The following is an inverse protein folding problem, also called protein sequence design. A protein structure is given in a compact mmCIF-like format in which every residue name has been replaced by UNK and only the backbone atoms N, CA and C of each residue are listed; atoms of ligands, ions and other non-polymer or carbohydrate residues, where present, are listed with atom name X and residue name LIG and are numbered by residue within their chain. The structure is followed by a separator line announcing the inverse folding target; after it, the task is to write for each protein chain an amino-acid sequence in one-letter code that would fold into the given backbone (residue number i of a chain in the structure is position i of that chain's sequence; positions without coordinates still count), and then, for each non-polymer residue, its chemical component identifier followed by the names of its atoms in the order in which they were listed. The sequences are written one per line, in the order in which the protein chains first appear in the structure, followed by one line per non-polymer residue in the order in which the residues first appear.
data_IF_366626846367
#
_entry.id   IF_366626846367
#
_cell.length_a   1.000
_cell.length_b   1.000
_cell.length_c   1.000
_cell.angle_alpha   90.00
_cell.angle_beta   90.00
_cell.angle_gamma   90.00
#
_symmetry.space_group_name_H-M   'P 1'
#
loop_
_entity.id
_entity.type
_entity.pdbx_description
1 polymer ?
#
# COMPACT_ATOMS: atom_id res chain seq x y z
N UNK A 1 -5.03 16.77 10.55
CA UNK A 1 -3.76 16.96 9.64
C UNK A 1 -3.46 15.92 9.63
N UNK A 2 -2.97 15.23 8.32
CA UNK A 2 -2.56 13.97 8.37
C UNK A 2 -0.75 13.96 9.05
N UNK A 3 -0.41 13.36 10.07
CA UNK A 3 0.74 12.98 10.49
C UNK A 3 1.68 11.64 10.51
N UNK A 4 2.82 11.32 9.15
CA UNK A 4 3.12 10.07 9.03
C UNK A 4 3.97 9.41 9.43
N UNK A 5 4.73 10.61 10.60
CA UNK A 5 5.92 10.14 11.47
C UNK A 5 5.63 9.28 12.71
N UNK A 6 4.30 9.74 13.19
CA UNK A 6 3.50 8.74 14.16
C UNK A 6 3.16 7.58 13.77
N UNK A 7 2.82 7.24 12.81
CA UNK A 7 2.37 5.81 12.19
C UNK A 7 3.89 5.30 11.87
N UNK A 8 4.71 5.80 11.49
CA UNK A 8 6.19 4.88 11.72
C UNK A 8 6.73 5.06 13.06
N UNK A 9 6.79 5.79 13.73
CA UNK A 9 6.72 5.24 15.07
C UNK A 9 6.31 4.00 15.49
N UNK A 10 4.87 3.74 15.34
CA UNK A 10 4.18 2.81 15.82
C UNK A 10 4.79 1.53 15.20
N UNK A 11 5.14 1.45 14.16
CA UNK A 11 5.64 0.45 12.73
C UNK A 11 7.55 -0.10 13.47
N UNK A 12 7.87 1.03 14.21
CA UNK A 12 9.49 0.72 14.66
C UNK A 12 8.89 0.42 15.61
N UNK A 13 8.21 0.94 16.88
CA UNK A 13 7.87 0.03 18.46
C UNK A 13 7.15 -1.28 18.42
N UNK A 14 6.78 -1.42 17.21
CA UNK A 14 6.31 -2.80 17.12
C UNK A 14 7.08 -3.28 16.20
N UNK A 15 8.52 -3.44 15.80
CA UNK A 15 8.82 -4.00 14.74
C UNK A 15 8.51 -4.76 13.69
N UNK A 16 7.75 -4.68 13.22
CA UNK A 16 7.00 -5.46 12.41
C UNK A 16 6.70 -4.70 10.87
N UNK A 17 6.79 -5.85 9.95
CA UNK A 17 6.76 -5.19 8.52
C UNK A 17 5.55 -4.27 8.18
N UNK A 18 5.58 -3.46 7.47
CA UNK A 18 4.56 -2.22 6.81
C UNK A 18 3.52 -3.30 6.53
N UNK A 19 3.84 -4.45 6.07
CA UNK A 19 2.94 -5.57 5.28
C UNK A 19 1.89 -6.45 6.57
N UNK A 20 2.76 -6.76 7.21
CA UNK A 20 2.43 -7.38 8.57
C UNK A 20 1.57 -6.15 9.69
N UNK A 21 1.77 -5.07 9.90
CA UNK A 21 0.76 -3.73 10.19
C UNK A 21 0.15 -3.91 9.84
N UNK A 22 -0.13 -3.34 8.17
CA UNK A 22 -1.35 -3.42 7.62
C UNK A 22 -2.44 -4.32 7.52
N UNK A 23 -1.53 -5.74 7.64
CA UNK A 23 -2.70 -6.89 8.02
C UNK A 23 -3.49 -6.86 9.38
N UNK A 24 -2.55 -6.82 10.24
CA UNK A 24 -3.00 -6.98 11.43
C UNK A 24 -4.20 -5.53 11.83
N UNK A 25 -3.65 -4.53 11.52
CA UNK A 25 -5.11 -3.58 10.85
C UNK A 25 -5.97 -3.68 10.42
N UNK A 26 -6.25 -4.72 9.38
CA UNK A 26 -7.02 -5.35 8.72
C UNK A 26 -7.95 -6.23 9.45
N UNK A 27 -7.28 -7.03 10.92
CA UNK A 27 -8.22 -7.78 11.57
C UNK A 27 -8.79 -6.73 12.89
N UNK A 28 -7.77 -5.42 13.13
CA UNK A 28 -8.44 -5.00 14.01
C UNK A 28 -9.61 -3.62 13.78
N UNK A 29 -9.12 -3.70 12.46
CA UNK A 29 -10.34 -2.14 12.62
C UNK A 29 -11.53 -2.54 12.45
N UNK A 30 -12.52 -3.82 11.87
CA UNK A 30 -13.69 -3.94 12.35
C UNK A 30 -13.86 -4.11 13.94
N UNK A 31 -13.22 -4.67 14.45
CA UNK A 31 -13.60 -5.09 15.81
C UNK A 31 -13.30 -3.87 16.72
N UNK A 32 -12.22 -3.36 16.46
CA UNK A 32 -12.41 -1.80 17.45
C UNK A 32 -12.45 -0.86 17.56
N UNK A 33 -13.08 -0.31 15.98
CA UNK A 33 -12.91 0.66 15.68
C UNK A 33 -14.23 1.00 14.61
N UNK A 34 -15.20 -0.18 14.96
CA UNK A 34 -15.88 -0.24 13.76
C UNK A 34 -15.79 0.11 12.39
N UNK A 35 -14.72 0.03 11.32
CA UNK A 35 -14.50 0.44 10.26
C UNK A 35 -14.44 -1.35 9.64
N UNK A 36 -16.04 -1.40 8.75
CA UNK A 36 -16.13 -2.17 8.40
C UNK A 36 -15.90 -2.13 6.44
N UNK A 37 -16.19 -1.47 5.93
CA UNK A 37 -15.93 -0.76 4.77
C UNK A 37 -14.14 -0.75 4.93
N UNK A 38 -13.53 -1.42 4.12
CA UNK A 38 -11.87 -1.42 3.95
C UNK A 38 -11.36 -2.13 2.81
N UNK A 39 -10.14 -2.07 2.09
CA UNK A 39 -9.90 -2.52 0.99
C UNK A 39 -8.51 -2.76 1.40
N UNK A 40 -7.78 -3.56 0.93
CA UNK A 40 -6.33 -3.87 1.30
C UNK A 40 -5.72 -4.59 -0.16
N UNK A 41 -4.88 -3.86 -0.64
CA UNK A 41 -4.12 -4.09 -1.69
C UNK A 41 -2.42 -4.41 -1.37
N UNK A 42 -1.99 -4.99 -1.70
CA UNK A 42 -0.32 -5.12 -2.31
C UNK A 42 -0.32 -5.32 -3.32
N UNK A 43 0.93 -4.29 -3.72
CA UNK A 43 1.94 -4.59 -4.86
C UNK A 43 3.30 -5.08 -4.76
N UNK A 44 3.95 -5.45 -5.82
CA UNK A 44 5.29 -5.51 -5.51
C UNK A 44 6.26 -5.24 -7.47
N UNK A 45 7.45 -5.35 -7.19
CA UNK A 45 7.99 -4.90 -8.03
C UNK A 45 9.72 -5.84 -8.20
N UNK A 46 10.39 -6.35 -8.99
CA UNK A 46 11.50 -6.73 -9.24
C UNK A 46 11.80 -5.54 -9.56
N UNK A 47 13.64 -5.28 -8.45
CA UNK A 47 14.81 -4.75 -8.68
C UNK A 47 14.76 -4.49 -10.16
N UNK A 48 14.93 -3.24 -11.08
CA UNK A 48 15.00 -3.62 -12.16
C UNK A 48 13.86 -3.48 -13.60
N UNK A 49 12.99 -4.14 -13.33
CA UNK A 49 11.36 -3.78 -13.77
C UNK A 49 10.64 -2.78 -13.96
N UNK A 50 10.58 -2.41 -14.75
CA UNK A 50 9.83 -0.91 -14.48
C UNK A 50 7.82 -1.47 -14.20
N UNK A 51 7.57 -3.02 -14.53
CA UNK A 51 6.45 -3.91 -14.28
C UNK A 51 5.75 -3.72 -12.75
N UNK A 52 4.44 -3.25 -12.08
CA UNK A 52 4.42 -3.07 -10.60
C UNK A 52 3.11 -4.43 -11.10
N UNK A 53 3.17 -5.14 -10.04
CA UNK A 53 1.98 -6.69 -9.97
C UNK A 53 1.50 -6.14 -8.68
N UNK A 54 0.18 -6.17 -8.81
CA UNK A 54 -0.89 -6.05 -7.77
C UNK A 54 -0.90 -8.07 -7.04
N UNK A 55 -0.04 -8.35 -6.08
CA UNK A 55 0.09 -9.66 -5.46
C UNK A 55 -1.21 -9.99 -5.04
N UNK A 56 -1.93 -9.06 -4.05
CA UNK A 56 -2.58 -9.62 -3.49
C UNK A 56 -4.16 -8.49 -3.37
N UNK A 57 -5.20 -8.40 -3.44
CA UNK A 57 -6.26 -7.74 -3.05
C UNK A 57 -7.50 -8.29 -2.67
N UNK A 58 -7.83 -7.10 -1.19
CA UNK A 58 -8.77 -8.07 -0.15
C UNK A 58 -9.98 -6.40 -0.28
N UNK A 59 -10.96 -6.75 -0.69
CA UNK A 59 -12.28 -6.19 -0.38
C UNK A 59 -13.33 -6.37 0.42
N UNK A 60 -13.49 -5.64 1.66
CA UNK A 60 -14.50 -5.57 2.11
C UNK A 60 -15.33 -4.48 2.12
N UNK A 61 -14.83 -3.78 1.29
CA UNK A 61 -15.72 -2.39 0.99
C UNK A 61 -16.59 -2.65 0.03
N UNK A 62 -18.27 -1.94 -0.18
CA UNK A 62 -19.36 -1.70 -0.74
C UNK A 62 -18.74 -1.33 -1.92
N UNK A 63 -17.49 -0.80 -2.20
CA UNK A 63 -17.05 -0.57 -3.57
C UNK A 63 -16.54 -1.74 -4.78
N UNK A 64 -17.70 -2.08 -5.57
CA UNK A 64 -16.70 -3.18 -6.43
C UNK A 64 -15.73 -2.26 -7.63
N UNK A 65 -14.82 -2.71 -7.20
CA UNK A 65 -13.32 -2.83 -8.40
C UNK A 65 -14.02 -3.04 -9.47
N UNK A 66 -13.99 -2.97 -10.34
CA UNK A 66 -13.98 -3.54 -11.66
C UNK A 66 -13.04 -5.22 -11.70
N UNK A 67 -13.71 -6.46 -12.04
CA UNK A 67 -12.86 -7.27 -12.34
C UNK A 67 -11.39 -7.16 -13.08
N UNK A 68 -10.58 -6.75 -12.42
CA UNK A 68 -8.98 -6.53 -12.98
C UNK A 68 -8.20 -7.18 -12.54
N UNK A 69 -8.21 -8.61 -12.13
CA UNK A 69 -7.05 -9.23 -11.69
C UNK A 69 -6.58 -9.97 -13.09
N UNK A 70 -7.42 -9.93 -14.12
CA UNK A 70 -6.90 -10.74 -15.15
C UNK A 70 -6.26 -10.23 -16.53
N UNK A 71 -6.62 -8.65 -16.66
CA UNK A 71 -6.15 -8.07 -17.73
C UNK A 71 -4.98 -7.37 -16.80
N UNK A 72 -4.02 -6.85 -17.14
CA UNK A 72 -2.72 -6.34 -17.26
C UNK A 72 -3.03 -4.56 -17.47
N UNK A 73 -4.00 -4.46 -16.94
CA UNK A 73 -4.71 -2.91 -17.51
C UNK A 73 -4.95 -1.80 -15.99
N UNK A 74 -3.67 -0.86 -15.36
CA UNK A 74 -4.26 0.09 -15.68
C UNK A 74 -4.10 1.02 -14.03
N UNK A 75 -4.89 0.16 -13.34
CA UNK A 75 -5.11 0.09 -11.97
C UNK A 75 -4.27 0.52 -10.67
N UNK A 76 -2.88 0.31 -10.78
CA UNK A 76 -1.65 0.30 -10.50
C UNK A 76 -1.67 1.86 -10.34
N UNK A 77 -1.86 2.32 -11.37
CA UNK A 77 -1.67 3.82 -11.62
C UNK A 77 -2.19 4.78 -10.89
N UNK A 78 -3.43 4.32 -10.46
CA UNK A 78 -4.46 5.13 -9.86
C UNK A 78 -3.74 5.04 -8.46
N UNK A 79 -3.20 4.40 -7.71
CA UNK A 79 -2.69 4.15 -6.54
C UNK A 79 -1.86 4.91 -6.00
N UNK A 80 -2.01 5.35 -4.53
CA UNK A 80 -0.28 5.64 -4.01
C UNK A 80 0.41 4.45 -4.22
N UNK A 81 0.21 3.41 -4.18
CA UNK A 81 1.61 2.38 -4.08
C UNK A 81 2.53 2.83 -5.20
N UNK A 82 2.20 2.51 -6.68
CA UNK A 82 3.62 2.97 -7.03
C UNK A 82 4.04 4.24 -7.32
N UNK A 83 3.52 4.75 -6.98
CA UNK A 83 4.37 6.30 -6.88
C UNK A 83 5.52 5.77 -5.92
N UNK A 84 5.11 5.14 -4.92
CA UNK A 84 5.97 5.04 -3.66
C UNK A 84 7.23 3.90 -3.99
N UNK A 85 6.69 3.35 -4.41
CA UNK A 85 7.72 1.84 -5.20
C UNK A 85 8.47 2.55 -6.20
N UNK A 86 8.08 3.49 -7.11
CA UNK A 86 9.37 4.06 -7.85
C UNK A 86 10.32 4.96 -6.97
N UNK A 87 9.55 5.88 -6.43
CA UNK A 87 10.39 6.38 -5.20
C UNK A 87 11.40 6.24 -4.52
N UNK A 88 10.64 4.97 -4.04
CA UNK A 88 12.10 4.04 -3.45
C UNK A 88 12.89 3.16 -4.31
N UNK A 89 12.65 3.29 -5.96
CA UNK A 89 13.55 2.43 -6.43
C UNK A 89 14.55 3.29 -7.07
N UNK A 90 14.43 4.72 -6.95
CA UNK A 90 14.69 5.92 -7.52
C UNK A 90 15.96 6.14 -6.21
N UNK A 91 15.47 5.95 -4.95
CA UNK A 91 16.36 6.04 -3.93
C UNK A 91 17.18 4.96 -3.10
N UNK A 92 17.20 3.75 -3.68
CA UNK A 92 17.99 3.17 -3.45
C UNK A 92 19.38 2.96 -4.90
N UNK A 93 19.12 3.25 -6.41
CA UNK A 93 19.74 3.62 -7.32
C UNK A 93 20.48 4.60 -7.08
N UNK A 94 20.39 5.91 -6.31
CA UNK A 94 20.99 7.13 -6.20
C UNK A 94 22.07 6.83 -4.29
N UNK A 95 21.95 5.89 -4.03
CA UNK A 95 22.01 5.83 -2.65
C UNK A 95 21.86 6.59 -1.25
N UNK A 96 20.27 7.22 -1.81
CA UNK A 96 19.97 7.90 -0.54
C UNK A 96 18.58 7.36 0.22
N UNK A 97 18.26 6.04 -0.12
CA UNK A 97 17.78 4.79 1.14
C UNK A 97 18.53 5.16 2.42
N UNK A 98 17.44 5.25 3.55
CA UNK A 98 17.65 5.51 4.34
C UNK A 98 17.42 4.22 5.37
N UNK A 99 16.68 3.02 4.79
CA UNK A 99 16.24 2.08 5.17
C UNK A 99 15.17 2.03 5.75
N UNK A 100 14.37 3.14 5.95
CA UNK A 100 12.90 3.44 6.46
C UNK A 100 11.96 2.93 5.20
N UNK A 101 11.24 2.49 5.70
CA UNK A 101 9.57 2.69 4.82
C UNK A 101 9.15 3.89 4.52
N UNK A 102 8.81 4.22 2.56
CA UNK A 102 8.25 5.28 2.71
C UNK A 102 6.59 5.41 2.90
N UNK A 103 6.00 6.16 3.52
CA UNK A 103 4.98 6.41 3.48
C UNK A 103 4.40 7.80 2.36
N UNK A 104 2.63 7.04 2.17
CA UNK A 104 2.18 8.41 1.48
C UNK A 104 0.57 7.80 1.96
N UNK A 105 0.09 9.24 1.48
CA UNK A 105 -1.61 8.62 1.77
C UNK A 105 -2.08 9.72 0.48
N UNK A 106 -3.36 9.02 0.52
CA UNK A 106 -4.10 9.16 -0.69
C UNK A 106 -5.62 9.41 -0.29
N UNK A 107 -6.33 10.65 -0.74
CA UNK A 107 -7.72 10.65 -0.94
C UNK A 107 -8.09 10.33 -2.67
N UNK A 108 -9.09 9.10 -2.28
CA UNK A 108 -10.11 8.65 -3.56
C UNK A 108 -11.82 9.42 -3.54
N UNK A 109 -11.63 9.42 -4.58
CA UNK A 109 -13.14 9.87 -5.29
C UNK A 109 -13.72 9.11 -6.43
N UNK A 110 -14.74 8.39 -6.28
CA UNK A 110 -15.04 7.49 -7.20
C UNK A 110 -16.43 7.52 -7.28
N UNK A 111 -16.27 8.36 -8.66
CA UNK A 111 -17.53 9.36 -9.16
C UNK A 111 -18.73 8.69 -9.62
N UNK A 112 -18.53 7.27 -10.01
CA UNK A 112 -19.90 6.60 -10.53
C UNK A 112 -20.34 5.83 -9.10
N UNK A 113 -20.12 5.74 -7.84
CA UNK A 113 -20.56 5.53 -6.95
C UNK A 113 -20.71 6.78 -5.91
N UNK A 114 -20.37 7.64 -5.91
CA UNK A 114 -20.45 8.94 -5.26
C UNK A 114 -19.40 8.78 -3.64
N UNK A 115 -18.75 7.48 -3.59
CA UNK A 115 -17.43 7.06 -2.45
C UNK A 115 -16.48 7.78 -2.44
N UNK A 116 -15.89 7.98 -0.97
CA UNK A 116 -14.81 8.82 -0.72
C UNK A 116 -13.98 7.55 -0.38
N UNK A 117 -12.68 7.85 -0.29
CA UNK A 117 -11.52 6.65 0.39
C UNK A 117 -10.80 7.41 0.79
N UNK A 118 -9.95 6.89 1.96
CA UNK A 118 -8.79 7.25 2.55
C UNK A 118 -7.77 6.60 2.78
N UNK A 119 -6.74 6.09 1.36
CA UNK A 119 -5.80 5.07 1.24
C UNK A 119 -4.83 5.62 2.20
N UNK A 120 -3.88 4.84 3.15
CA UNK A 120 -2.58 4.82 3.89
C UNK A 120 -1.62 3.50 3.23
N UNK A 121 -0.82 3.91 2.35
CA UNK A 121 0.70 3.06 1.61
C UNK A 121 1.68 3.36 2.19
N UNK A 122 1.93 2.05 2.43
CA UNK A 122 3.61 1.80 2.63
C UNK A 122 4.29 1.26 1.87
N UNK A 123 5.80 1.43 1.40
CA UNK A 123 6.08 0.84 0.73
C UNK A 123 8.14 1.02 0.72
N UNK A 124 8.53 -0.52 0.89
CA UNK A 124 9.82 -0.97 1.73
C UNK A 124 11.00 -2.20 0.22
N UNK A 125 11.67 -2.39 0.77
CA UNK A 125 12.31 -3.32 0.59
C UNK A 125 11.89 -4.76 0.57
N UNK A 126 11.42 -5.94 -0.44
CA UNK A 126 10.53 -6.80 0.31
C UNK A 126 11.51 -7.76 0.90
N UNK A 127 10.96 -8.53 2.15
CA UNK A 127 11.72 -9.46 3.05
C UNK A 127 11.60 -10.86 2.77
N UNK A 128 10.78 -11.08 1.46
CA UNK A 128 10.04 -12.62 1.24
C UNK A 128 11.28 -12.63 -0.16
N UNK A 129 11.25 -11.52 -0.84
CA UNK A 129 11.84 -11.92 -2.02
C UNK A 129 13.17 -11.19 -2.32
N UNK A 130 14.19 -11.88 -2.67
CA UNK A 130 15.57 -11.13 -2.97
C UNK A 130 15.61 -10.02 -4.15
N UNK A 131 15.80 -8.84 -3.98
CA UNK A 131 15.67 -8.09 -5.20
C UNK A 131 14.59 -7.53 -5.32
N UNK A 132 13.61 -7.27 -4.66
CA UNK A 132 12.17 -6.37 -4.98
C UNK A 132 11.77 -5.85 -3.91
N UNK A 133 10.96 -4.87 -4.04
CA UNK A 133 10.31 -4.15 -3.29
C UNK A 133 8.69 -4.16 -3.37
N UNK A 134 8.29 -4.36 -2.32
CA UNK A 134 6.69 -4.24 -2.21
C UNK A 134 6.34 -3.37 -1.18
N UNK A 135 4.65 -3.00 -1.83
CA UNK A 135 4.16 -1.66 -0.68
C UNK A 135 2.72 -2.73 -0.34
N UNK A 136 1.78 -1.77 0.79
CA UNK A 136 1.10 -2.33 1.67
C UNK A 136 0.14 -1.28 1.37
N UNK A 137 -1.14 -1.45 1.09
CA UNK A 137 -2.13 0.05 1.21
C UNK A 137 -3.30 -0.54 1.59
N UNK A 138 -4.00 0.22 2.80
CA UNK A 138 -5.19 0.05 3.12
C UNK A 138 -5.77 1.54 3.30
N UNK A 139 -7.31 1.03 2.65
CA UNK A 139 -8.05 2.41 2.04
C UNK A 139 -9.53 2.21 2.42
#
# INVERSE_FOLDING_TARGET
RWDGAALLEMIERYQVSPEMFLYRASELLPQFFGLKDFMFFRFSNGRGSHFIELAKLFNMSRISIPNGIGAREHYCRRWMAPKLLSALKEQQQNGSYDGKPLIGVQRSRFIDHGVETFGITLARPSSVEKHANASGTIS
#
